data_IF_320498237105
#
_entry.id   IF_320498237105
#
_cell.length_a   1.000
_cell.length_b   1.000
_cell.length_c   1.000
_cell.angle_alpha   90.00
_cell.angle_beta   90.00
_cell.angle_gamma   90.00
#
_symmetry.space_group_name_H-M   'P 1'
#
loop_
_entity.id
_entity.type
_entity.pdbx_description
1 polymer ?
#
# COMPACT_ATOMS: atom_id res chain seq x y z
N UNK A 1 -20.59 10.73 16.71
CA UNK A 1 -20.48 11.53 15.49
C UNK A 1 -20.45 10.29 14.38
N UNK A 2 -21.81 10.68 13.34
CA UNK A 2 -21.37 9.48 11.93
C UNK A 2 -20.15 9.66 12.07
N UNK A 3 -19.04 8.51 11.68
CA UNK A 3 -17.84 8.39 11.37
C UNK A 3 -18.10 9.00 9.66
N UNK A 4 -18.25 9.60 9.23
CA UNK A 4 -17.69 10.03 7.60
C UNK A 4 -17.45 8.68 6.66
N UNK A 5 -17.66 8.83 5.51
CA UNK A 5 -17.38 7.63 4.61
C UNK A 5 -15.26 7.98 4.82
N UNK A 6 -14.61 7.00 5.03
CA UNK A 6 -13.66 7.16 4.75
C UNK A 6 -12.90 6.69 3.70
N UNK A 7 -13.30 7.92 2.64
CA UNK A 7 -12.97 7.67 1.31
C UNK A 7 -12.20 9.15 1.00
N UNK A 8 -11.43 9.08 -0.27
CA UNK A 8 -10.49 9.87 -0.56
C UNK A 8 -10.17 9.87 -1.99
N UNK A 9 -10.30 10.87 -2.86
CA UNK A 9 -9.80 10.84 -4.17
C UNK A 9 -8.53 11.57 -4.74
N UNK A 10 -7.34 11.28 -5.13
CA UNK A 10 -6.19 12.05 -5.52
C UNK A 10 -5.78 12.11 -6.92
N UNK A 11 -5.86 13.53 -7.34
CA UNK A 11 -5.38 13.25 -8.88
C UNK A 11 -3.68 14.53 -8.70
N UNK A 12 -2.71 13.56 -9.88
CA UNK A 12 -1.75 14.15 -9.72
C UNK A 12 -1.39 13.80 -10.63
N UNK A 13 -0.97 15.02 -12.09
CA UNK A 13 -0.26 15.07 -13.34
C UNK A 13 1.00 15.41 -12.74
N UNK A 14 2.00 15.06 -13.51
CA UNK A 14 3.09 15.44 -13.88
C UNK A 14 3.49 15.80 -15.24
N UNK A 15 5.13 15.58 -15.80
CA UNK A 15 4.93 15.54 -17.20
C UNK A 15 5.65 14.09 -17.86
N UNK A 16 5.68 13.40 -16.55
CA UNK A 16 5.99 11.64 -16.68
C UNK A 16 4.87 10.99 -16.86
N UNK A 17 3.74 11.53 -15.78
CA UNK A 17 2.67 10.48 -15.37
C UNK A 17 1.29 11.74 -14.96
N UNK A 18 0.39 10.89 -15.35
CA UNK A 18 -0.97 11.35 -14.95
C UNK A 18 -2.19 9.85 -14.16
N UNK A 19 -2.40 10.64 -12.91
CA UNK A 19 -3.02 9.50 -11.82
C UNK A 19 -4.50 10.04 -11.33
N UNK A 20 -5.59 9.48 -11.95
CA UNK A 20 -6.35 9.72 -10.45
C UNK A 20 -6.86 7.72 -10.05
N UNK A 21 -7.05 8.68 -8.56
CA UNK A 21 -7.20 7.28 -7.83
C UNK A 21 -8.09 7.98 -6.72
N UNK A 22 -8.89 6.57 -6.39
CA UNK A 22 -9.82 6.71 -5.36
C UNK A 22 -9.35 5.39 -4.29
N UNK A 23 -9.79 6.13 -2.66
CA UNK A 23 -9.31 4.56 -2.41
C UNK A 23 -11.06 5.31 -1.28
N UNK A 24 -11.32 3.51 -0.80
CA UNK A 24 -12.88 3.62 0.26
C UNK A 24 -12.02 2.51 1.60
N UNK A 25 -11.62 2.77 2.65
CA UNK A 25 -11.05 2.20 3.35
C UNK A 25 -12.16 1.39 4.50
N UNK A 26 -13.39 1.80 4.25
CA UNK A 26 -14.51 0.93 4.50
C UNK A 26 -14.91 0.03 3.41
N UNK A 27 -14.22 -0.36 2.28
CA UNK A 27 -14.66 -0.75 1.30
C UNK A 27 -15.12 -2.65 1.48
N UNK A 28 -15.21 -2.81 0.75
CA UNK A 28 -15.37 -4.79 0.02
C UNK A 28 -14.73 -5.27 -0.74
N UNK A 29 -13.44 -4.41 -1.15
CA UNK A 29 -12.27 -4.70 -1.58
C UNK A 29 -12.74 -5.36 -2.93
N UNK A 30 -13.25 -4.10 -3.47
CA UNK A 30 -13.71 -4.30 -5.57
C UNK A 30 -12.80 -3.35 -5.89
N UNK A 31 -12.72 -3.53 -7.15
CA UNK A 31 -10.98 -2.46 -7.52
C UNK A 31 -11.67 -2.50 -9.68
N UNK A 32 -10.86 -1.18 -9.76
CA UNK A 32 -11.00 -1.00 -11.37
C UNK A 32 -10.10 -0.25 -11.57
N UNK A 33 -8.85 -1.39 -12.00
CA UNK A 33 -7.49 -0.98 -11.98
C UNK A 33 -7.11 -0.32 -13.19
N UNK A 34 -6.21 0.15 -13.97
CA UNK A 34 -5.68 0.41 -14.99
C UNK A 34 -4.07 1.37 -14.80
N UNK A 35 -3.37 0.49 -14.82
CA UNK A 35 -1.79 1.41 -14.59
C UNK A 35 -0.78 1.20 -16.14
N UNK A 36 -1.20 0.58 -16.90
CA UNK A 36 -0.76 0.50 -18.03
C UNK A 36 0.31 -0.58 -17.66
N UNK A 37 0.30 -0.84 -16.48
CA UNK A 37 1.53 -2.32 -16.64
C UNK A 37 0.90 -3.48 -15.38
N UNK A 38 0.46 -4.10 -16.28
CA UNK A 38 -0.53 -5.78 -16.01
C UNK A 38 -0.09 -6.45 -14.72
N UNK A 39 1.07 -6.71 -14.47
CA UNK A 39 1.70 -7.51 -13.57
C UNK A 39 1.39 -6.58 -12.38
N UNK A 40 1.85 -5.21 -12.29
CA UNK A 40 1.74 -4.30 -10.81
C UNK A 40 -0.24 -4.24 -11.16
N UNK A 41 -0.82 -3.99 -11.90
CA UNK A 41 -2.45 -4.07 -11.88
C UNK A 41 -3.05 -5.42 -11.04
N UNK A 42 -1.75 -6.40 -11.69
CA UNK A 42 -2.32 -7.53 -10.60
C UNK A 42 -1.97 -7.54 -9.29
N UNK A 43 -0.51 -7.01 -8.36
CA UNK A 43 -0.60 -6.55 -7.36
C UNK A 43 -1.55 -5.90 -6.71
N UNK A 44 -2.13 -4.55 -7.27
CA UNK A 44 -3.26 -3.62 -6.34
C UNK A 44 -4.43 -4.28 -6.82
N UNK A 45 -4.45 -5.15 -7.38
CA UNK A 45 -6.13 -6.11 -7.47
C UNK A 45 -5.79 -6.94 -5.84
N UNK A 46 -5.06 -7.61 -5.87
CA UNK A 46 -4.52 -8.48 -4.61
C UNK A 46 -4.09 -7.54 -3.38
N UNK A 47 -3.86 -6.35 -3.43
CA UNK A 47 -3.74 -5.72 -2.44
C UNK A 47 -5.71 -5.15 -1.63
N UNK A 48 -6.50 -4.60 -3.18
CA UNK A 48 -7.85 -4.31 -2.65
C UNK A 48 -8.35 -5.53 -1.88
N UNK A 49 -8.04 -6.70 -2.69
CA UNK A 49 -9.23 -7.72 -2.09
C UNK A 49 -8.74 -8.35 -0.88
N UNK A 50 -7.44 -8.18 -0.59
CA UNK A 50 -6.72 -8.73 1.01
C UNK A 50 -7.10 -7.84 1.95
N UNK A 51 -6.91 -6.32 1.73
CA UNK A 51 -7.39 -5.19 2.41
C UNK A 51 -8.44 -4.91 2.80
N UNK A 52 -9.85 -5.63 1.83
CA UNK A 52 -10.82 -4.95 2.28
C UNK A 52 -10.97 -3.49 1.78
N UNK A 53 -10.35 -2.81 1.25
CA UNK A 53 -10.17 -1.35 0.52
C UNK A 53 -10.43 -1.06 -1.24
N UNK A 54 -11.93 -0.45 -1.20
CA UNK A 54 -12.26 -0.72 -2.45
C UNK A 54 -10.97 0.41 -3.42
N UNK A 55 -10.76 0.08 -4.38
CA UNK A 55 -9.89 0.98 -5.31
C UNK A 55 -10.14 1.17 -6.54
N UNK A 56 -10.15 2.45 -6.82
CA UNK A 56 -10.54 2.65 -8.66
C UNK A 56 -8.85 3.97 -9.15
N UNK A 57 -8.46 3.15 -9.97
CA UNK A 57 -7.01 3.43 -10.10
C UNK A 57 -7.14 4.00 -11.69
N UNK A 58 -6.86 4.56 -11.82
CA UNK A 58 -6.17 5.36 -13.95
C UNK A 58 -4.80 5.62 -13.58
N UNK A 59 -3.67 5.35 -14.08
CA UNK A 59 -2.61 5.74 -14.43
C UNK A 59 -2.38 5.72 -15.88
N UNK A 60 -1.88 6.99 -16.42
CA UNK A 60 -0.98 7.04 -17.60
C UNK A 60 0.73 7.97 -17.61
N UNK A 61 1.26 6.50 -18.19
CA UNK A 61 2.82 7.32 -17.76
C UNK A 61 3.67 6.80 -18.58
N UNK A 62 5.11 7.30 -18.80
CA UNK A 62 5.85 7.19 -19.96
C UNK A 62 6.18 5.74 -20.13
N UNK A 63 5.75 4.62 -19.91
CA UNK A 63 5.79 3.23 -20.04
C UNK A 63 6.94 2.96 -20.93
N UNK A 64 6.46 3.44 -21.95
CA UNK A 64 7.55 3.29 -23.07
C UNK A 64 9.59 3.70 -22.76
N UNK A 65 9.22 4.27 -21.63
CA UNK A 65 10.73 4.26 -21.31
C UNK A 65 11.55 3.45 -19.89
N UNK A 66 10.47 3.25 -19.29
CA UNK A 66 10.49 2.23 -18.26
C UNK A 66 9.06 2.04 -16.95
N UNK A 67 8.84 1.02 -16.57
CA UNK A 67 8.03 1.30 -15.33
C UNK A 67 7.93 2.12 -14.22
N UNK A 68 9.08 2.67 -13.97
CA UNK A 68 9.50 3.10 -12.87
C UNK A 68 8.26 4.67 -12.13
N UNK A 69 8.70 5.44 -13.28
CA UNK A 69 7.73 6.39 -12.61
C UNK A 69 6.06 6.22 -12.82
N UNK A 70 5.69 5.45 -13.37
CA UNK A 70 4.08 4.97 -13.03
C UNK A 70 4.50 3.75 -12.02
N UNK A 71 5.27 3.38 -11.27
CA UNK A 71 5.19 2.48 -10.07
C UNK A 71 5.33 3.19 -9.45
N UNK A 72 6.06 3.87 -8.95
CA UNK A 72 5.75 5.19 -7.94
C UNK A 72 5.11 6.06 -7.72
N UNK A 73 5.09 7.09 -8.72
CA UNK A 73 3.91 7.42 -8.51
C UNK A 73 2.44 7.13 -8.51
N UNK A 74 2.30 6.22 -8.22
CA UNK A 74 1.14 5.35 -8.17
C UNK A 74 1.07 4.92 -6.35
N UNK A 75 2.34 4.32 -5.70
CA UNK A 75 2.83 4.30 -4.63
C UNK A 75 2.54 5.92 -3.72
N UNK A 76 2.74 7.08 -4.46
CA UNK A 76 2.69 8.17 -3.54
C UNK A 76 1.59 8.50 -3.38
N UNK A 77 0.96 8.34 -4.99
CA UNK A 77 -0.91 8.85 -4.44
C UNK A 77 -1.57 7.74 -4.04
N UNK A 78 -1.49 6.83 -3.99
CA UNK A 78 -2.21 5.45 -2.77
C UNK A 78 -1.79 6.30 -1.59
N UNK A 79 -0.80 6.53 -1.14
CA UNK A 79 -0.24 6.98 0.01
C UNK A 79 -0.79 8.37 0.60
N UNK A 80 -0.94 9.25 -0.12
CA UNK A 80 -1.80 10.76 -0.12
C UNK A 80 -3.52 10.53 -0.32
N UNK A 81 -3.76 9.32 -1.06
CA UNK A 81 -5.41 9.17 -0.90
C UNK A 81 -5.82 8.33 0.62
N UNK A 82 -4.82 7.49 1.44
CA UNK A 82 -5.15 6.72 2.23
C UNK A 82 -5.01 7.88 3.58
N UNK A 83 -3.66 8.73 3.19
CA UNK A 83 -3.80 9.85 4.42
C UNK A 83 -4.90 10.44 4.70
N UNK A 84 -5.03 10.76 3.17
CA UNK A 84 -6.47 11.96 3.56
C UNK A 84 -7.76 11.23 3.86
N UNK A 85 -7.69 9.66 3.40
CA UNK A 85 -9.24 9.27 4.03
C UNK A 85 -9.03 8.81 5.32
N UNK A 86 -7.84 8.68 6.07
CA UNK A 86 -7.29 8.79 7.77
C UNK A 86 -7.60 9.65 8.46
N UNK A 87 -8.11 10.72 8.15
CA UNK A 87 -8.38 12.02 8.85
C UNK A 87 -6.79 12.15 9.87
N UNK A 88 -7.35 12.69 10.61
CA UNK A 88 -7.00 12.85 12.39
C UNK A 88 -6.05 11.51 13.07
N UNK A 89 -6.68 10.14 12.26
CA UNK A 89 -6.41 8.70 12.37
C UNK A 89 -7.00 8.52 13.85
N UNK A 90 -7.84 9.16 14.83
CA UNK A 90 -8.65 9.07 15.66
C UNK A 90 -9.51 7.41 15.91
N UNK A 91 -9.62 6.69 16.62
CA UNK A 91 -9.85 5.55 17.13
C UNK A 91 -9.66 4.43 16.34
N UNK A 92 -8.68 4.57 15.45
CA UNK A 92 -7.68 3.35 14.75
C UNK A 92 -7.36 2.85 16.00
N UNK A 93 -6.94 1.32 15.06
CA UNK A 93 -5.81 0.21 15.33
C UNK A 93 -4.42 0.41 15.75
N UNK A 94 -3.82 1.57 14.53
CA UNK A 94 -3.07 2.29 14.15
C UNK A 94 -1.75 1.59 13.95
N UNK A 95 -1.54 0.33 14.61
CA UNK A 95 -0.36 -0.62 14.04
C UNK A 95 -1.17 -1.96 13.13
N UNK A 96 -0.22 -2.67 12.52
CA UNK A 96 -0.92 -3.76 11.87
C UNK A 96 0.61 -4.59 11.63
N UNK A 97 0.46 -5.84 11.31
CA UNK A 97 1.21 -7.07 11.29
C UNK A 97 0.61 -8.22 10.61
N UNK A 98 1.37 -8.79 9.44
CA UNK A 98 0.86 -9.69 8.96
C UNK A 98 1.89 -10.75 8.63
N UNK A 99 2.09 -12.10 8.85
CA UNK A 99 3.01 -12.86 7.64
C UNK A 99 2.20 -13.85 7.09
N UNK A 100 3.00 -14.10 5.68
CA UNK A 100 1.93 -14.42 4.68
C UNK A 100 2.82 -15.36 3.67
N UNK A 101 2.48 -16.60 3.80
CA UNK A 101 3.24 -17.33 2.30
C UNK A 101 2.70 -17.61 1.26
N UNK A 102 3.08 -17.90 0.51
CA UNK A 102 3.02 -18.38 -1.15
C UNK A 102 3.94 -19.19 -1.22
N UNK A 103 3.13 -20.36 -1.78
CA UNK A 103 3.80 -21.67 -1.87
C UNK A 103 5.42 -22.00 -1.15
N UNK A 104 5.70 -21.68 -1.79
CA UNK A 104 7.83 -21.69 -1.22
C UNK A 104 8.07 -20.52 -0.27
N UNK A 105 7.53 -19.50 -1.25
CA UNK A 105 7.72 -17.93 -0.25
C UNK A 105 7.14 -17.55 0.76
N UNK A 106 7.94 -16.69 1.80
CA UNK A 106 7.35 -16.43 3.32
C UNK A 106 7.45 -14.98 3.84
N UNK A 107 6.97 -13.97 3.62
CA UNK A 107 7.11 -13.03 4.10
C UNK A 107 6.33 -11.75 4.83
N UNK A 108 6.76 -10.96 5.22
CA UNK A 108 6.09 -9.95 6.50
C UNK A 108 6.01 -8.64 6.14
N UNK A 109 4.91 -8.17 6.28
CA UNK A 109 4.72 -6.41 6.98
C UNK A 109 4.05 -6.27 8.04
N UNK A 110 4.70 -5.44 8.37
CA UNK A 110 4.49 -4.90 10.10
C UNK A 110 3.96 -3.31 9.61
N UNK A 111 3.33 -2.26 10.07
CA UNK A 111 2.82 -1.03 9.70
C UNK A 111 2.62 -0.04 11.14
N UNK A 112 3.10 1.32 11.20
CA UNK A 112 2.52 1.90 11.95
C UNK A 112 2.33 3.46 11.57
N UNK A 113 1.28 3.42 11.41
CA UNK A 113 0.16 4.50 11.33
C UNK A 113 0.54 5.96 11.84
N UNK A 114 1.74 6.45 11.45
CA UNK A 114 2.96 7.56 12.64
C UNK A 114 2.93 8.57 12.47
N UNK A 115 2.64 9.26 11.08
CA UNK A 115 3.06 10.18 10.45
C UNK A 115 4.63 10.72 10.85
N UNK A 116 5.40 9.48 10.62
CA UNK A 116 6.96 9.16 10.79
C UNK A 116 7.03 8.46 9.54
N UNK A 117 7.50 9.34 8.51
CA UNK A 117 7.76 8.61 7.38
C UNK A 117 9.05 7.37 7.55
N UNK A 118 9.07 6.16 7.08
CA UNK A 118 10.14 5.27 7.31
C UNK A 118 9.78 4.00 6.76
N UNK A 119 10.79 3.65 5.51
CA UNK A 119 10.63 2.53 4.84
C UNK A 119 11.71 1.36 5.02
N UNK A 120 11.83 0.58 5.48
CA UNK A 120 12.43 -1.01 5.81
C UNK A 120 12.34 -2.16 4.97
N UNK A 121 13.34 -2.59 3.68
CA UNK A 121 12.99 -3.29 2.78
C UNK A 121 14.02 -4.34 3.06
N UNK A 122 13.75 -5.64 3.45
CA UNK A 122 14.47 -6.50 3.13
C UNK A 122 14.72 -7.93 2.57
N UNK A 123 14.73 -7.72 1.40
CA UNK A 123 14.03 -8.80 0.07
C UNK A 123 15.52 -8.95 -0.31
N UNK A 124 15.82 -9.75 0.06
CA UNK A 124 17.06 -10.31 -1.16
C UNK A 124 16.76 -11.41 -1.89
N UNK A 125 16.90 -11.46 -3.24
CA UNK A 125 16.32 -12.50 -4.07
C UNK A 125 17.71 -12.40 -5.68
N UNK A 126 17.48 -13.38 -6.07
CA UNK A 126 18.34 -13.53 -7.20
C UNK A 126 17.92 -13.36 -9.00
N UNK A 127 16.77 -13.33 -8.47
CA UNK A 127 15.81 -13.33 -9.57
C UNK A 127 14.97 -12.27 -9.80
N UNK A 128 14.90 -11.47 -10.75
CA UNK A 128 13.99 -10.23 -10.25
C UNK A 128 12.59 -10.04 -11.65
N UNK A 129 12.63 -11.01 -12.42
CA UNK A 129 12.39 -10.70 -13.45
C UNK A 129 10.97 -11.89 -13.30
N UNK A 130 9.33 -10.94 -13.39
CA UNK A 130 8.23 -11.75 -13.48
C UNK A 130 8.09 -11.03 -14.88
N UNK A 131 7.75 -11.74 -16.43
CA UNK A 131 8.04 -11.03 -17.54
C UNK A 131 9.04 -10.19 -18.25
N UNK A 132 7.48 -8.89 -18.25
CA UNK A 132 8.79 -7.78 -18.24
C UNK A 132 8.75 -7.38 -17.38
N UNK A 133 8.36 -7.22 -15.75
CA UNK A 133 8.02 -6.13 -14.60
C UNK A 133 9.83 -6.76 -13.97
N UNK A 134 10.24 -5.78 -13.21
CA UNK A 134 11.80 -6.20 -12.66
C UNK A 134 10.75 -5.78 -11.05
N UNK A 135 10.40 -6.77 -10.36
CA UNK A 135 10.30 -6.53 -8.77
C UNK A 135 11.08 -6.00 -7.74
N UNK A 136 12.15 -5.33 -8.60
CA UNK A 136 12.76 -4.58 -7.69
C UNK A 136 11.79 -3.13 -7.54
N UNK A 137 11.19 -2.65 -8.75
CA UNK A 137 10.12 -1.70 -8.29
C UNK A 137 8.92 -1.72 -7.70
N UNK A 138 8.87 -2.97 -6.73
CA UNK A 138 8.12 -2.87 -5.65
C UNK A 138 8.83 -2.25 -4.63
N UNK A 139 9.89 -2.44 -4.01
CA UNK A 139 10.84 -1.21 -3.29
C UNK A 139 9.98 -0.09 -3.44
N UNK A 140 10.43 0.70 -4.97
CA UNK A 140 9.84 2.49 -5.36
C UNK A 140 8.68 2.59 -4.37
N UNK A 141 7.77 1.52 -5.46
CA UNK A 141 6.54 1.60 -4.50
C UNK A 141 6.47 2.04 -3.20
N UNK A 142 6.78 0.95 -2.30
CA UNK A 142 6.72 0.86 -1.42
C UNK A 142 6.96 2.41 -0.38
N UNK A 143 8.27 2.64 -0.90
CA UNK A 143 8.74 3.88 -0.50
C UNK A 143 8.19 5.01 -0.80
N UNK A 144 7.34 5.11 -1.89
CA UNK A 144 6.79 6.56 -2.06
C UNK A 144 5.05 6.10 -1.77
N UNK A 145 4.77 4.82 -1.23
CA UNK A 145 3.53 4.95 -0.52
C UNK A 145 4.18 5.41 1.16
N UNK A 146 5.19 4.92 2.00
CA UNK A 146 5.68 5.15 3.43
C UNK A 146 5.73 6.54 3.57
N UNK A 147 6.52 7.15 2.57
CA UNK A 147 7.00 8.63 2.49
C UNK A 147 5.44 9.23 2.27
N UNK A 148 4.16 9.19 1.40
CA UNK A 148 3.55 10.40 1.40
C UNK A 148 1.94 9.79 2.47
N UNK A 149 2.33 8.81 2.72
CA UNK A 149 1.43 8.34 4.28
C UNK A 149 2.24 8.73 4.96
N UNK A 150 3.38 8.99 5.55
CA UNK A 150 3.97 9.05 6.72
C UNK A 150 3.87 8.07 7.62
N UNK A 151 4.37 6.60 7.20
CA UNK A 151 3.87 5.68 8.41
C UNK A 151 5.36 4.96 8.25
N UNK A 152 5.73 4.09 9.25
CA UNK A 152 6.90 3.64 9.29
C UNK A 152 6.24 1.90 8.67
N UNK A 153 6.89 1.24 7.35
CA UNK A 153 6.75 0.06 6.78
C UNK A 153 8.09 -0.73 6.90
N UNK A 154 7.28 -1.60 7.38
CA UNK A 154 8.89 -2.85 7.25
C UNK A 154 8.15 -3.97 6.89
N UNK A 155 8.83 -4.40 5.73
CA UNK A 155 8.96 -5.29 4.73
C UNK A 155 9.86 -6.35 4.75
N UNK A 156 9.71 -7.46 5.16
CA UNK A 156 10.86 -8.54 5.48
C UNK A 156 10.66 -9.59 4.37
N UNK A 157 11.34 -10.05 3.66
CA UNK A 157 11.05 -11.69 3.18
C UNK A 157 11.96 -12.72 3.90
N UNK A 158 11.50 -13.63 4.49
CA UNK A 158 12.29 -14.68 5.69
C UNK A 158 12.29 -15.30 4.41
N UNK A 159 12.06 -16.25 3.28
CA UNK A 159 12.64 -16.85 2.17
C UNK A 159 11.64 -16.97 1.28
N UNK A 160 11.97 -17.38 0.48
CA UNK A 160 11.22 -17.60 -1.09
C UNK A 160 12.27 -17.32 -2.27
N UNK A 161 11.72 -18.42 -3.71
CA UNK A 161 12.63 -17.87 -4.72
C UNK A 161 12.21 -17.91 -5.89
N UNK A 162 11.16 -18.00 -6.09
CA UNK A 162 9.93 -17.21 -7.20
C UNK A 162 9.50 -15.65 -7.42
N UNK A 163 10.05 -15.22 -8.20
CA UNK A 163 10.18 -13.65 -8.07
C UNK A 163 8.07 -13.33 -8.09
N UNK A 164 7.63 -14.11 -8.76
CA UNK A 164 5.93 -13.26 -8.52
C UNK A 164 5.05 -13.94 -7.44
N UNK A 165 6.03 -15.06 -6.97
CA UNK A 165 5.48 -15.77 -5.65
C UNK A 165 5.86 -14.74 -4.22
N UNK A 166 7.00 -14.10 -4.80
CA UNK A 166 7.39 -12.77 -3.54
C UNK A 166 6.74 -11.83 -3.83
N UNK A 167 6.47 -10.88 -4.72
CA UNK A 167 5.59 -9.71 -5.14
C UNK A 167 4.49 -10.38 -4.63
N UNK A 168 3.74 -10.90 -4.99
CA UNK A 168 2.50 -11.64 -4.06
C UNK A 168 2.51 -11.75 -2.79
N UNK A 169 3.36 -12.31 -1.97
CA UNK A 169 3.49 -12.43 -0.90
C UNK A 169 3.66 -11.25 -0.09
N UNK A 170 4.02 -9.95 -0.46
CA UNK A 170 4.68 -9.21 0.21
C UNK A 170 3.05 -7.88 -0.39
N UNK A 171 2.78 -7.64 -1.16
CA UNK A 171 1.67 -6.96 -1.33
C UNK A 171 0.54 -7.99 -0.59
N UNK A 172 -0.04 -9.15 -0.35
CA UNK A 172 -0.76 -9.71 0.48
C UNK A 172 -0.54 -9.15 1.78
N UNK A 173 0.45 -9.76 2.25
CA UNK A 173 1.12 -9.25 4.06
C UNK A 173 0.57 -7.89 4.26
N UNK A 174 1.27 -6.45 3.54
CA UNK A 174 1.13 -5.38 3.34
C UNK A 174 -0.57 -5.01 3.55
N UNK A 175 -1.13 -5.56 2.85
CA UNK A 175 -2.66 -5.29 3.16
C UNK A 175 -3.84 -5.94 3.52
N UNK A 176 -3.24 -6.89 4.56
CA UNK A 176 -3.89 -7.41 5.44
C UNK A 176 -3.11 -6.86 6.72
N UNK A 177 -1.53 -6.27 6.66
CA UNK A 177 -1.37 -5.39 8.01
C UNK A 177 -2.17 -3.96 8.04
N UNK A 178 -2.02 -3.42 6.60
CA UNK A 178 -2.62 -2.14 6.33
C UNK A 178 -4.15 -2.04 6.47
N UNK A 179 -4.80 -3.17 6.56
CA UNK A 179 -6.56 -3.83 7.19
C UNK A 179 -6.44 -3.36 8.45
N UNK A 180 -5.32 -4.21 8.74
CA UNK A 180 -5.72 -4.18 10.49
C UNK A 180 -5.11 -2.68 11.17
N UNK A 181 -4.06 -1.92 10.52
CA UNK A 181 -4.24 -0.88 11.36
C UNK A 181 -4.89 0.52 11.27
N UNK A 182 -5.70 0.48 9.98
CA UNK A 182 -6.93 1.10 9.59
C UNK A 182 -7.75 0.57 10.21
N UNK A 183 -8.22 -0.34 10.77
CA UNK A 183 -9.93 -0.57 11.64
C UNK A 183 -9.92 -0.14 12.84
N UNK A 184 -11.53 -0.04 12.48
CA UNK A 184 -11.69 0.84 13.73
C UNK A 184 -11.34 -0.35 15.23
N UNK A 185 -10.99 0.79 16.50
CA UNK A 185 -10.74 -0.53 17.57
C UNK A 185 -11.93 0.14 18.69
N UNK A 186 -12.69 -0.64 18.98
CA UNK A 186 -14.19 -0.14 19.25
C UNK A 186 -13.85 -0.16 21.06
N UNK A 187 -12.44 -0.67 21.36
CA UNK A 187 -12.11 -0.30 22.94
C UNK A 187 -11.16 1.14 22.82
N UNK A 188 -11.30 2.07 21.96
CA UNK A 188 -10.29 2.95 22.14
C UNK A 188 -10.93 4.35 21.85
N UNK A 189 -12.08 4.29 21.76
CA UNK A 189 -13.50 5.22 22.22
C UNK A 189 -13.21 6.21 21.66
N UNK A 190 -12.92 6.39 19.66
CA UNK A 190 -12.33 7.31 19.16
C UNK A 190 -11.37 8.47 19.43
N UNK A 191 -10.59 8.07 20.53
CA UNK A 191 -9.45 8.80 20.44
C UNK A 191 -8.25 8.53 19.74
N UNK A 192 -7.34 9.64 19.33
CA UNK A 192 -6.32 9.25 18.98
C UNK A 192 -5.20 8.43 19.69
N UNK A 193 -4.51 6.87 19.43
CA UNK A 193 -3.55 6.16 19.75
C UNK A 193 -2.21 6.75 19.94
N UNK A 194 -2.07 7.33 20.55
CA UNK A 194 -0.79 8.06 20.49
C UNK A 194 -0.80 8.59 22.35
N UNK A 195 0.47 8.24 22.92
CA UNK A 195 0.46 9.00 24.78
C UNK A 195 0.61 10.30 24.31
N UNK A 196 1.21 11.22 22.95
CA UNK A 196 1.27 12.13 23.26
C UNK A 196 0.28 12.92 22.83
N UNK A 197 -0.42 12.57 22.70
CA UNK A 197 -2.17 13.23 22.36
C UNK A 197 -2.43 13.51 20.98
N UNK A 198 -1.49 13.03 20.11
CA UNK A 198 -1.81 13.83 18.78
C UNK A 198 -0.67 12.81 17.74
N UNK A 199 -0.81 12.12 16.29
CA UNK A 199 -0.44 12.22 15.37
C UNK A 199 0.16 12.92 14.57
N UNK A 200 1.00 13.79 14.68
CA UNK A 200 1.43 14.50 13.58
C UNK A 200 2.85 14.69 13.32
#
# INVERSE_FOLDING_TARGET
MSAGVRQATIRRDTAETKINLTVNLDGQGTSEISTGVAFFDHMLTLFSRHALIDLKLKADGDTDVDYHHTVEDVGIVLGQAIKEALGDKAGIRRYGFFILPMDETLARCVIDLSNRPMMVYQVEITNYMVKDFNIALVREFFQGFANALGCNLHLKLEYGEEPHHIAEALFKAFARALRAAVEIDARQGGRVPSTKGTLA
#
